data_IF_024262025785
#
_entry.id   IF_024262025785
#
_cell.length_a   1.000
_cell.length_b   1.000
_cell.length_c   1.000
_cell.angle_alpha   90.00
_cell.angle_beta   90.00
_cell.angle_gamma   90.00
#
_symmetry.space_group_name_H-M   'P 1'
#
loop_
_entity.id
_entity.type
_entity.pdbx_description
1 polymer ?
#
# COMPACT_ATOMS: atom_id res chain seq x y z
N UNK A 1 -8.06 -16.39 2.06
CA UNK A 1 -6.83 -17.14 1.16
C UNK A 1 -6.74 -18.39 1.17
N UNK A 2 -6.87 -19.60 2.10
CA UNK A 2 -6.96 -20.93 1.99
C UNK A 2 -7.56 -21.25 0.81
N UNK A 3 -9.23 -20.78 0.89
CA UNK A 3 -10.00 -21.25 -0.53
C UNK A 3 -9.33 -21.29 -2.09
N UNK A 4 -9.40 -19.42 -2.07
CA UNK A 4 -8.91 -18.94 -3.34
C UNK A 4 -7.42 -19.63 -3.58
N UNK A 5 -6.54 -20.10 -2.84
CA UNK A 5 -5.50 -20.82 -3.27
C UNK A 5 -5.42 -22.06 -3.34
N UNK A 6 -6.79 -22.63 -2.69
CA UNK A 6 -7.02 -24.21 -3.24
C UNK A 6 -7.58 -24.15 -4.73
N UNK A 7 -8.71 -23.48 -5.01
CA UNK A 7 -9.36 -23.28 -6.17
C UNK A 7 -8.46 -22.95 -7.44
N UNK A 8 -7.24 -22.16 -6.58
CA UNK A 8 -6.57 -21.75 -7.65
C UNK A 8 -5.34 -22.87 -8.30
N UNK A 9 -5.09 -24.13 -7.08
CA UNK A 9 -4.36 -25.08 -7.80
C UNK A 9 -5.06 -26.42 -8.65
N UNK A 10 -6.05 -26.47 -8.17
CA UNK A 10 -7.56 -27.52 -9.15
C UNK A 10 -7.73 -26.74 -10.08
N UNK A 11 -7.65 -25.70 -9.96
CA UNK A 11 -8.25 -24.80 -11.90
C UNK A 11 -7.26 -25.13 -12.41
N UNK A 12 -5.89 -25.85 -12.15
CA UNK A 12 -4.87 -25.72 -13.01
C UNK A 12 -4.41 -27.02 -14.06
N UNK A 13 -5.00 -28.19 -12.91
CA UNK A 13 -4.52 -29.56 -13.41
C UNK A 13 -5.79 -30.44 -12.74
N UNK A 14 -7.12 -30.47 -12.67
CA UNK A 14 -8.23 -31.05 -11.83
C UNK A 14 -7.67 -32.57 -11.57
N UNK A 15 -7.26 -33.17 -12.42
CA UNK A 15 -7.67 -34.63 -12.70
C UNK A 15 -6.30 -34.88 -11.84
N UNK A 16 -4.84 -34.56 -12.24
CA UNK A 16 -3.76 -34.15 -11.65
C UNK A 16 -3.64 -34.05 -10.22
N UNK A 17 -3.89 -33.12 -9.94
CA UNK A 17 -4.57 -32.37 -8.44
C UNK A 17 -5.10 -32.92 -7.52
N UNK A 18 -6.32 -34.05 -8.04
CA UNK A 18 -7.07 -34.82 -7.00
C UNK A 18 -6.12 -36.24 -6.90
N UNK A 19 -5.30 -36.58 -8.06
CA UNK A 19 -4.80 -38.09 -7.84
C UNK A 19 -3.62 -37.52 -6.55
N UNK A 20 -2.77 -36.53 -6.73
CA UNK A 20 -1.88 -36.37 -5.91
C UNK A 20 -2.36 -35.86 -4.68
N UNK A 21 -3.31 -34.95 -4.34
CA UNK A 21 -4.38 -35.04 -3.07
C UNK A 21 -4.72 -36.93 -2.29
N UNK A 22 -4.98 -37.59 -3.38
CA UNK A 22 -5.02 -38.99 -2.89
C UNK A 22 -4.19 -40.20 -2.42
N UNK A 23 -2.96 -39.55 -3.44
CA UNK A 23 -2.10 -40.43 -3.30
C UNK A 23 -0.49 -40.22 -2.80
N UNK A 24 -0.39 -39.19 -2.52
CA UNK A 24 1.04 -38.51 -2.49
C UNK A 24 0.24 -37.08 -1.73
N UNK A 25 0.58 -36.69 -0.54
CA UNK A 25 0.20 -35.70 0.59
C UNK A 25 1.25 -34.34 -0.15
N UNK A 26 2.47 -35.02 -0.04
CA UNK A 26 3.66 -34.29 -0.48
C UNK A 26 3.81 -33.33 -1.74
N UNK A 27 3.60 -34.03 -2.37
CA UNK A 27 3.21 -33.53 -3.90
C UNK A 27 2.50 -32.67 -4.07
N UNK A 28 0.93 -32.34 -3.43
CA UNK A 28 0.09 -32.04 -3.04
C UNK A 28 0.28 -30.57 -2.55
N UNK A 29 0.77 -31.41 -1.09
CA UNK A 29 1.49 -29.35 -0.63
C UNK A 29 2.80 -28.68 -1.51
N UNK A 30 3.51 -29.54 -2.02
CA UNK A 30 4.47 -28.71 -3.38
C UNK A 30 3.57 -27.95 -4.15
N UNK A 31 2.71 -28.63 -4.59
CA UNK A 31 2.14 -27.37 -6.02
C UNK A 31 1.26 -26.36 -4.97
N UNK A 32 0.84 -26.16 -3.85
CA UNK A 32 0.11 -25.63 -3.03
C UNK A 32 0.77 -24.49 -3.14
N UNK A 33 2.43 -24.84 -2.30
CA UNK A 33 3.74 -23.96 -2.17
C UNK A 33 4.06 -23.14 -3.03
N UNK A 34 4.22 -24.01 -4.33
CA UNK A 34 4.70 -23.62 -6.13
C UNK A 34 3.17 -22.09 -6.29
N UNK A 35 2.08 -22.52 -5.87
CA UNK A 35 1.32 -21.44 -6.17
C UNK A 35 1.19 -20.36 -4.96
N UNK A 36 1.68 -20.58 -4.14
CA UNK A 36 1.65 -19.56 -3.24
C UNK A 36 3.13 -18.54 -3.42
N UNK A 37 4.07 -19.26 -3.96
CA UNK A 37 5.70 -18.20 -4.31
C UNK A 37 4.58 -17.23 -5.60
N UNK A 38 4.26 -18.16 -6.47
CA UNK A 38 3.75 -17.21 -7.91
C UNK A 38 3.03 -16.08 -7.62
N UNK A 39 1.56 -16.65 -6.37
CA UNK A 39 1.29 -15.33 -6.07
C UNK A 39 1.19 -14.26 -5.31
N UNK A 40 3.05 -14.31 -4.59
CA UNK A 40 3.32 -13.24 -4.03
C UNK A 40 4.56 -12.51 -4.79
N UNK A 41 4.95 -12.92 -5.99
CA UNK A 41 5.97 -12.82 -6.81
C UNK A 41 4.83 -11.29 -7.58
N UNK A 42 4.01 -11.93 -8.03
CA UNK A 42 2.49 -11.71 -8.71
C UNK A 42 1.94 -10.12 -7.60
N UNK A 43 1.78 -10.51 -6.48
CA UNK A 43 1.58 -9.31 -5.72
C UNK A 43 2.48 -7.99 -5.69
N UNK A 44 3.52 -8.63 -5.12
CA UNK A 44 4.79 -8.00 -5.12
C UNK A 44 4.93 -6.90 -6.49
N UNK A 45 4.73 -7.49 -7.47
CA UNK A 45 4.83 -6.70 -9.15
C UNK A 45 3.90 -5.28 -8.95
N UNK A 46 2.54 -6.35 -8.21
CA UNK A 46 1.30 -5.41 -8.62
C UNK A 46 1.74 -3.86 -7.32
N UNK A 47 2.28 -4.31 -6.12
CA UNK A 47 2.23 -3.36 -5.51
C UNK A 47 3.72 -2.22 -5.88
N UNK A 48 4.28 -2.48 -6.28
CA UNK A 48 5.37 -1.93 -7.22
C UNK A 48 5.05 -1.08 -8.42
N UNK A 49 4.02 -1.58 -9.49
CA UNK A 49 3.28 -1.05 -9.89
C UNK A 49 2.69 0.28 -9.96
N UNK A 50 1.79 -0.15 -8.88
CA UNK A 50 0.92 0.88 -8.00
C UNK A 50 1.51 1.92 -7.14
N UNK A 51 2.58 1.39 -6.64
CA UNK A 51 3.85 2.14 -5.83
C UNK A 51 4.61 3.63 -6.99
N UNK A 52 4.65 2.89 -8.17
CA UNK A 52 5.50 3.93 -8.88
C UNK A 52 4.84 4.36 -9.54
N UNK A 53 3.21 4.18 -9.99
CA UNK A 53 2.33 5.11 -10.49
C UNK A 53 1.71 6.19 -9.99
N UNK A 54 1.60 6.06 -8.67
CA UNK A 54 1.31 6.92 -7.61
C UNK A 54 2.52 7.52 -6.86
N UNK A 55 3.62 7.41 -7.06
CA UNK A 55 4.84 8.31 -6.86
C UNK A 55 5.07 9.55 -7.53
N UNK A 56 5.08 8.73 -9.29
CA UNK A 56 4.77 9.89 -10.52
C UNK A 56 3.96 10.79 -10.32
N UNK A 57 2.88 10.31 -10.06
CA UNK A 57 1.00 11.46 -9.44
C UNK A 57 1.51 11.67 -9.13
N UNK A 58 1.86 11.86 -7.63
CA UNK A 58 2.07 12.92 -6.40
C UNK A 58 3.35 13.61 -6.75
N UNK A 59 4.32 13.46 -7.82
CA UNK A 59 5.24 13.85 -7.78
C UNK A 59 5.19 15.38 -8.81
N UNK A 60 4.23 15.13 -9.85
CA UNK A 60 3.76 15.61 -10.94
C UNK A 60 3.22 16.40 -10.17
N UNK A 61 1.39 16.09 -9.64
CA UNK A 61 0.69 16.97 -9.07
C UNK A 61 1.21 17.88 -8.04
N UNK A 62 2.14 17.75 -6.96
CA UNK A 62 2.67 18.45 -6.28
C UNK A 62 3.71 19.25 -6.82
N UNK A 63 4.39 19.37 -7.90
CA UNK A 63 5.00 20.33 -8.74
C UNK A 63 4.23 21.12 -9.33
N UNK A 64 3.06 20.79 -10.07
CA UNK A 64 2.18 21.32 -10.36
C UNK A 64 1.66 22.45 -9.58
N UNK A 65 1.13 21.66 -8.18
CA UNK A 65 0.08 22.37 -7.15
C UNK A 65 1.40 23.58 -6.44
N UNK A 66 2.40 23.18 -6.71
CA UNK A 66 3.52 24.45 -6.36
C UNK A 66 3.80 25.50 -7.11
N UNK A 67 3.78 25.30 -8.41
CA UNK A 67 3.69 26.33 -9.43
C UNK A 67 2.56 27.41 -9.47
N UNK A 68 1.14 26.94 -8.97
CA UNK A 68 0.10 27.16 -9.62
C UNK A 68 -0.38 27.63 -8.47
N UNK A 69 -0.20 27.52 -6.83
CA UNK A 69 -0.57 27.38 -5.64
C UNK A 69 0.57 28.11 -4.71
N UNK A 70 1.18 26.76 -4.27
CA UNK A 70 2.19 27.40 -3.17
C UNK A 70 2.99 28.78 -3.38
N UNK A 71 3.91 28.80 -4.76
CA UNK A 71 4.41 30.09 -4.80
C UNK A 71 3.66 31.74 -4.73
N UNK A 72 2.56 31.66 -5.96
CA UNK A 72 1.62 32.40 -5.27
C UNK A 72 1.42 33.23 -4.44
N UNK A 73 0.91 31.86 -3.41
CA UNK A 73 0.62 31.99 -2.01
C UNK A 73 1.27 33.00 -1.01
N UNK A 74 2.68 32.07 -1.33
CA UNK A 74 3.45 32.49 -0.62
C UNK A 74 4.36 34.18 -0.94
N UNK A 75 4.09 34.27 -2.37
CA UNK A 75 4.64 35.87 -2.33
C UNK A 75 3.20 37.07 -2.15
N UNK A 76 2.49 36.25 -2.16
CA UNK A 76 0.94 37.10 -1.73
C UNK A 76 0.73 37.50 -0.21
N UNK A 77 1.22 36.06 0.28
CA UNK A 77 1.87 36.78 2.22
C UNK A 77 2.96 37.73 2.63
N UNK A 78 4.20 37.62 1.38
CA UNK A 78 5.32 38.32 1.21
C UNK A 78 6.07 37.64 2.27
N UNK A 79 5.78 36.70 2.14
CA UNK A 79 7.27 35.68 2.57
C UNK A 79 8.10 34.98 1.28
N UNK A 80 9.58 34.46 2.20
CA UNK A 80 10.82 34.28 1.33
C UNK A 80 10.31 32.51 0.60
N UNK A 81 10.76 32.60 -0.42
CA UNK A 81 10.74 30.89 -0.96
C UNK A 81 11.95 30.43 -1.00
N UNK A 82 12.20 29.75 -0.05
CA UNK A 82 12.82 28.99 0.41
C UNK A 82 12.99 27.78 -0.50
N UNK A 83 14.25 28.02 -1.22
CA UNK A 83 14.55 26.70 -2.74
C UNK A 83 14.29 25.24 -1.62
N UNK A 84 14.78 24.94 -0.62
CA UNK A 84 15.14 23.73 0.15
C UNK A 84 13.56 23.48 0.62
N UNK A 85 12.80 24.62 1.11
CA UNK A 85 11.63 23.95 1.74
C UNK A 85 10.73 23.35 0.24
N UNK A 86 10.48 24.45 -1.16
CA UNK A 86 9.91 23.81 -1.99
C UNK A 86 10.75 22.25 -2.19
N UNK A 87 12.02 21.73 -2.55
CA UNK A 87 12.55 20.64 -2.47
C UNK A 87 12.01 19.70 -1.90
N UNK A 88 12.09 19.81 -0.64
CA UNK A 88 11.60 19.16 0.50
C UNK A 88 9.95 18.69 0.08
N UNK A 89 9.04 19.65 -0.43
CA UNK A 89 8.15 19.53 -0.30
C UNK A 89 7.34 18.62 -1.21
N UNK A 90 7.95 18.94 -2.29
CA UNK A 90 7.75 18.28 -3.90
C UNK A 90 8.44 16.59 -3.41
N UNK A 91 9.65 16.55 -2.61
CA UNK A 91 10.19 15.18 -2.92
C UNK A 91 10.25 14.24 -2.12
N UNK A 92 9.32 14.73 -0.59
CA UNK A 92 9.34 14.06 0.38
C UNK A 92 8.11 13.20 0.39
N UNK A 93 6.71 14.00 -0.03
CA UNK A 93 5.69 12.79 -0.09
C UNK A 93 6.32 11.44 -1.10
N UNK A 94 6.75 11.57 -2.45
CA UNK A 94 7.45 10.65 -3.41
C UNK A 94 8.21 10.02 -2.18
N UNK A 95 9.48 9.96 -1.87
CA UNK A 95 10.40 9.39 -0.81
C UNK A 95 10.17 8.73 -0.09
N UNK A 96 8.98 9.33 0.90
CA UNK A 96 8.12 8.53 1.78
C UNK A 96 7.39 7.68 1.51
N UNK A 97 6.72 7.61 0.34
CA UNK A 97 5.98 6.41 -0.38
C UNK A 97 6.59 5.11 -0.66
N UNK A 98 7.94 5.59 -1.50
CA UNK A 98 8.93 4.74 -2.22
C UNK A 98 9.31 3.99 -0.98
N UNK A 99 10.02 4.86 0.34
CA UNK A 99 10.59 3.97 1.15
C UNK A 99 9.61 3.16 2.64
N UNK A 100 8.34 2.95 2.01
CA UNK A 100 7.19 2.27 2.57
C UNK A 100 7.24 1.16 1.75
N UNK A 101 6.97 1.42 0.76
CA UNK A 101 6.68 0.20 -0.44
C UNK A 101 7.90 -0.75 -0.65
N UNK A 102 9.26 -0.21 -0.52
CA UNK A 102 10.40 -1.06 -0.16
C UNK A 102 11.08 -1.38 1.05
N UNK A 103 10.18 -1.67 2.04
CA UNK A 103 10.31 -2.23 3.37
C UNK A 103 9.03 -2.99 3.38
N UNK A 104 8.03 -2.74 2.57
CA UNK A 104 6.61 -3.69 2.60
C UNK A 104 6.87 -5.43 2.59
N UNK A 105 7.11 -5.81 3.55
CA UNK A 105 7.50 -7.02 2.97
C UNK A 105 6.75 -8.10 2.44
N UNK A 106 7.23 -9.03 1.88
CA UNK A 106 6.11 -10.25 1.72
C UNK A 106 5.99 -11.26 2.38
N UNK A 107 4.85 -12.10 2.26
CA UNK A 107 4.39 -13.14 3.38
C UNK A 107 5.09 -13.97 3.30
N UNK A 108 6.42 -14.38 4.61
CA UNK A 108 7.44 -15.32 4.88
C UNK A 108 7.25 -16.83 4.49
N UNK A 109 7.93 -17.77 5.09
CA UNK A 109 7.76 -19.39 4.29
C UNK A 109 6.89 -19.78 5.28
N UNK A 110 6.77 -19.38 7.07
CA UNK A 110 6.06 -19.32 8.21
C UNK A 110 4.69 -19.05 7.21
N UNK A 111 4.06 -18.35 7.08
CA UNK A 111 2.64 -18.08 6.71
C UNK A 111 2.35 -19.25 5.14
N UNK A 112 3.14 -19.48 4.41
CA UNK A 112 2.79 -20.46 3.56
C UNK A 112 2.97 -21.84 3.98
N UNK A 113 4.04 -22.45 4.84
CA UNK A 113 3.68 -23.69 5.45
C UNK A 113 2.09 -23.57 6.73
N UNK A 114 1.44 -22.28 7.09
CA UNK A 114 0.57 -22.06 7.46
C UNK A 114 -0.66 -22.06 6.44
N UNK A 115 -0.32 -21.89 5.65
CA UNK A 115 -1.25 -21.79 4.06
C UNK A 115 -1.67 -23.61 3.87
N UNK A 116 -0.67 -24.24 3.66
CA UNK A 116 -0.63 -25.28 3.18
C UNK A 116 -1.18 -26.24 4.87
N UNK A 117 -1.00 -26.07 5.94
CA UNK A 117 -1.74 -27.00 6.68
C UNK A 117 -3.48 -26.05 6.66
N UNK A 118 -3.62 -24.91 7.01
CA UNK A 118 -4.93 -24.51 6.62
C UNK A 118 -5.92 -25.53 5.48
N UNK A 119 -4.71 -25.62 4.36
CA UNK A 119 -6.03 -26.17 3.25
C UNK A 119 -6.03 -27.93 3.70
N UNK A 120 -4.91 -28.36 4.16
CA UNK A 120 -4.86 -29.29 4.36
C UNK A 120 -6.03 -30.26 5.57
N UNK A 121 -6.27 -29.08 6.53
CA UNK A 121 -7.55 -28.99 7.33
C UNK A 121 -8.71 -29.30 6.52
N UNK A 122 -8.46 -28.45 5.42
CA UNK A 122 -9.79 -28.78 4.81
C UNK A 122 -10.34 -29.55 4.01
N UNK A 123 -9.62 -30.02 3.43
CA UNK A 123 -9.71 -31.27 2.31
C UNK A 123 -9.36 -32.89 2.93
N UNK A 124 -8.46 -32.94 4.08
CA UNK A 124 -8.43 -34.25 4.78
C UNK A 124 -8.81 -34.27 5.82
N UNK A 125 -9.97 -35.65 6.44
CA UNK A 125 -10.37 -35.56 7.24
C UNK A 125 -9.53 -36.03 8.60
N UNK A 126 -8.69 -36.84 8.03
CA UNK A 126 -7.52 -37.21 9.52
C UNK A 126 -6.70 -35.68 10.02
N UNK A 127 -6.56 -34.79 9.17
CA UNK A 127 -6.06 -33.29 9.63
C UNK A 127 -6.84 -32.67 10.05
N UNK A 128 -8.46 -32.54 10.31
CA UNK A 128 -9.18 -31.65 10.50
C UNK A 128 -9.36 -31.18 11.82
N UNK A 129 -9.16 -29.94 12.44
CA UNK A 129 -9.53 -28.99 13.56
C UNK A 129 -10.27 -29.26 14.06
N UNK A 130 -10.69 -30.33 15.09
CA UNK A 130 -11.68 -30.35 15.88
C UNK A 130 -11.99 -28.81 16.82
N UNK A 131 -11.14 -28.34 16.96
CA UNK A 131 -11.76 -27.31 17.80
C UNK A 131 -12.60 -25.92 17.30
N UNK A 132 -13.57 -25.31 17.76
CA UNK A 132 -14.58 -24.89 17.03
C UNK A 132 -13.68 -23.13 16.32
N UNK A 133 -13.85 -22.71 15.42
CA UNK A 133 -13.54 -21.71 14.99
C UNK A 133 -14.89 -20.53 16.16
N UNK A 134 -13.80 -19.76 17.23
CA UNK A 134 -14.30 -19.02 17.63
C UNK A 134 -14.34 -17.88 17.38
N UNK A 135 -15.19 -17.15 17.05
CA UNK A 135 -15.50 -16.29 16.73
C UNK A 135 -15.59 -14.86 17.53
N UNK A 136 -14.40 -13.74 18.06
CA UNK A 136 -14.58 -12.86 19.03
C UNK A 136 -15.56 -11.79 19.03
N UNK A 137 -16.20 -11.67 19.73
CA UNK A 137 -17.26 -10.20 19.40
C UNK A 137 -16.32 -8.97 20.00
N UNK A 138 -16.47 -7.62 19.05
CA UNK A 138 -15.86 -6.90 19.52
C UNK A 138 -15.88 -6.42 21.09
N UNK A 139 -14.84 -6.27 21.87
CA UNK A 139 -14.60 -5.80 23.07
C UNK A 139 -15.73 -4.44 22.77
N UNK A 140 -16.75 -4.89 24.06
CA UNK A 140 -17.18 -3.73 24.57
C UNK A 140 -16.51 -3.30 25.57
N UNK A 141 -16.52 -1.88 25.45
CA UNK A 141 -15.56 -0.53 26.30
C UNK A 141 -16.15 0.34 27.25
N UNK A 142 -16.25 0.12 28.39
CA UNK A 142 -16.97 1.28 29.17
C UNK A 142 -16.89 2.87 28.55
N UNK A 143 -17.48 3.47 29.47
CA UNK A 143 -17.52 5.13 28.91
C UNK A 143 -16.53 5.69 29.48
N UNK A 144 -15.80 4.95 30.75
CA UNK A 144 -14.70 5.67 31.14
C UNK A 144 -13.46 5.07 30.29
N UNK A 145 -13.06 4.08 30.31
CA UNK A 145 -12.36 3.50 29.15
C UNK A 145 -12.10 3.83 27.81
N UNK A 146 -12.67 4.40 26.94
CA UNK A 146 -13.09 5.27 25.88
C UNK A 146 -12.88 6.91 26.31
N UNK A 147 -13.00 7.16 27.07
CA UNK A 147 -12.99 8.44 27.39
C UNK A 147 -11.05 8.36 27.75
N UNK A 148 -10.85 7.51 28.19
CA UNK A 148 -9.12 7.71 28.41
C UNK A 148 -8.33 7.09 27.19
N UNK A 149 -8.97 6.01 26.23
CA UNK A 149 -8.35 5.65 24.93
C UNK A 149 -8.83 7.30 24.09
N UNK A 150 -9.64 8.09 24.32
CA UNK A 150 -10.18 9.36 23.60
C UNK A 150 -9.03 10.45 23.67
N UNK A 151 -8.25 10.54 25.19
CA UNK A 151 -7.43 11.42 25.77
C UNK A 151 -6.00 10.98 24.91
N UNK A 152 -5.98 9.83 25.35
CA UNK A 152 -4.80 9.19 24.91
C UNK A 152 -4.29 9.69 22.96
N UNK A 153 -5.66 8.92 22.15
CA UNK A 153 -5.48 9.47 21.18
C UNK A 153 -5.30 10.59 20.51
N UNK A 154 -5.84 11.74 21.65
CA UNK A 154 -6.14 12.92 21.16
C UNK A 154 -4.63 13.76 21.47
N UNK A 155 -3.98 13.08 22.28
CA UNK A 155 -2.00 13.38 22.80
C UNK A 155 -1.31 12.88 22.18
N UNK A 156 -1.97 11.47 21.65
CA UNK A 156 -0.69 11.09 20.20
C UNK A 156 -1.11 12.02 18.95
N UNK A 157 -2.53 12.23 18.61
CA UNK A 157 -2.44 13.45 17.00
C UNK A 157 -2.06 14.57 17.84
N UNK A 158 -1.55 15.51 18.60
CA UNK A 158 -1.00 16.17 18.67
C UNK A 158 -0.06 16.48 18.51
N UNK A 159 0.91 15.34 19.39
CA UNK A 159 2.01 14.90 19.40
C UNK A 159 2.94 14.64 17.92
N UNK A 160 2.11 13.15 17.38
CA UNK A 160 2.54 13.10 16.01
C UNK A 160 2.39 14.21 14.93
N UNK A 161 1.62 15.39 14.57
CA UNK A 161 1.94 16.44 13.97
C UNK A 161 2.29 17.46 14.58
N UNK A 162 2.58 17.84 15.65
CA UNK A 162 3.29 18.69 16.48
C UNK A 162 4.40 18.47 16.18
N UNK A 163 4.96 17.02 16.07
CA UNK A 163 6.56 16.45 15.96
C UNK A 163 6.71 17.39 14.64
N UNK A 164 6.20 17.12 13.67
CA UNK A 164 6.38 17.19 12.05
C UNK A 164 6.27 18.61 11.77
N UNK A 165 5.75 19.51 12.53
CA UNK A 165 5.28 20.92 12.13
C UNK A 165 6.31 21.30 12.81
N UNK A 166 7.35 21.03 14.19
CA UNK A 166 8.60 21.28 14.82
C UNK A 166 9.46 21.14 13.79
N UNK A 167 9.27 19.71 13.15
CA UNK A 167 10.85 19.71 12.52
C UNK A 167 10.78 20.54 11.08
N UNK A 168 9.84 20.42 11.21
CA UNK A 168 9.68 21.35 9.46
C UNK A 168 10.12 22.68 9.84
N UNK A 169 9.77 23.50 10.90
CA UNK A 169 10.74 25.33 11.70
C UNK A 169 11.22 24.67 11.61
N UNK A 170 12.37 23.85 12.33
CA UNK A 170 14.10 23.44 11.52
C UNK A 170 14.54 23.54 10.58
N UNK A 171 13.78 23.57 10.06
CA UNK A 171 14.12 24.04 8.17
C UNK A 171 13.64 25.06 7.30
N UNK A 172 13.37 26.20 8.01
CA UNK A 172 12.73 27.03 8.01
C UNK A 172 11.52 27.48 6.85
N UNK A 173 10.64 26.19 6.90
CA UNK A 173 9.46 26.16 6.09
C UNK A 173 8.48 27.72 6.27
N UNK A 174 8.00 27.89 5.73
CA UNK A 174 6.90 28.78 5.57
C UNK A 174 5.18 27.69 6.12
N UNK A 175 4.81 28.58 6.87
CA UNK A 175 3.29 27.96 7.69
C UNK A 175 2.57 27.28 6.21
N UNK A 176 2.36 28.30 5.07
CA UNK A 176 1.82 27.58 3.76
C UNK A 176 2.23 26.62 3.38
N UNK A 177 4.01 26.61 3.01
CA UNK A 177 4.45 25.09 2.77
C UNK A 177 4.09 24.28 4.04
N UNK A 178 4.24 24.54 5.09
CA UNK A 178 4.11 23.65 5.95
C UNK A 178 2.58 23.26 6.01
N UNK A 179 1.69 23.85 6.14
CA UNK A 179 0.25 23.41 5.58
C UNK A 179 -0.28 22.34 4.55
N UNK A 180 0.16 22.83 3.17
CA UNK A 180 0.54 21.89 2.09
C UNK A 180 1.19 20.72 2.30
N UNK A 181 1.98 20.67 3.06
CA UNK A 181 3.03 19.36 3.41
C UNK A 181 2.62 18.52 4.15
N UNK A 182 1.49 19.03 5.27
CA UNK A 182 1.01 18.19 6.00
C UNK A 182 -0.41 17.70 4.96
N UNK A 183 -0.87 18.19 4.30
CA UNK A 183 -2.05 17.59 3.48
C UNK A 183 -1.82 16.32 2.80
N UNK A 184 -0.34 16.60 2.10
CA UNK A 184 0.07 15.94 1.12
C UNK A 184 0.41 14.47 2.09
N UNK A 185 1.37 14.68 3.42
CA UNK A 185 1.72 13.79 4.16
C UNK A 185 0.77 13.23 4.35
N UNK A 186 -0.68 13.52 5.03
CA UNK A 186 -1.20 13.03 4.99
C UNK A 186 -2.25 12.11 3.94
N UNK A 187 -2.51 12.69 2.93
CA UNK A 187 -3.00 12.19 1.94
C UNK A 187 -1.82 10.37 1.55
N UNK A 188 -0.71 11.11 1.18
CA UNK A 188 0.38 10.09 1.03
C UNK A 188 0.43 8.43 1.86
N UNK A 189 0.29 9.14 3.23
CA UNK A 189 0.44 8.13 4.07
C UNK A 189 -0.77 7.20 4.30
N UNK A 190 -1.67 7.47 3.82
CA UNK A 190 -3.58 6.72 3.47
C UNK A 190 -3.03 6.08 2.46
N UNK A 191 -2.54 7.03 1.38
CA UNK A 191 -2.35 5.98 -0.10
C UNK A 191 -1.44 4.63 0.24
N UNK A 192 0.04 4.90 1.30
CA UNK A 192 0.82 3.68 1.47
C UNK A 192 0.16 2.65 1.69
N UNK A 193 -1.21 2.69 2.97
CA UNK A 193 -1.52 1.70 2.85
C UNK A 193 -2.63 1.41 2.46
N UNK A 194 -2.79 2.09 0.97
CA UNK A 194 -4.01 0.89 -0.08
C UNK A 194 -3.07 0.19 -0.72
N UNK A 195 -1.85 0.57 -0.92
CA UNK A 195 -0.90 0.03 -1.58
C UNK A 195 -0.44 -0.89 -1.00
N UNK A 196 0.04 -1.10 0.35
CA UNK A 196 0.62 -2.32 1.16
C UNK A 196 -0.73 -3.64 1.52
N UNK A 197 -1.63 -2.97 1.28
CA UNK A 197 -3.28 -4.04 1.68
C UNK A 197 -3.00 -4.99 0.17
N UNK A 198 -2.07 -4.75 -0.84
CA UNK A 198 -2.41 -5.88 -1.84
C UNK A 198 -1.32 -6.82 -1.75
N UNK A 199 -0.16 -6.89 -0.69
CA UNK A 199 0.36 -8.12 -0.37
C UNK A 199 -0.07 -8.54 0.95
N UNK A 200 -0.64 -7.22 1.69
CA UNK A 200 -1.49 -8.01 3.20
C UNK A 200 -2.43 -8.87 3.13
N UNK A 201 -3.14 -8.70 1.83
CA UNK A 201 -4.29 -9.92 1.85
C UNK A 201 -4.11 -11.28 1.19
N UNK A 202 -2.58 -11.64 1.39
CA UNK A 202 -2.16 -12.95 1.05
C UNK A 202 -1.33 -13.16 2.47
N UNK A 203 -1.58 -12.12 3.98
CA UNK A 203 -1.10 -13.16 5.23
C UNK A 203 -2.17 -13.65 5.67
N UNK A 204 -1.69 -14.75 5.76
CA UNK A 204 -2.07 -15.75 7.06
C UNK A 204 -2.02 -15.41 8.70
N UNK A 205 -0.41 -15.31 8.74
CA UNK A 205 0.03 -14.91 10.02
C UNK A 205 0.26 -13.43 10.28
N UNK A 206 -0.08 -12.95 11.25
CA UNK A 206 0.14 -11.48 11.77
C UNK A 206 2.05 -11.68 11.94
N UNK A 207 2.70 -10.51 11.78
CA UNK A 207 3.72 -10.56 12.10
C UNK A 207 4.28 -9.83 13.16
N UNK A 208 5.17 -10.87 14.24
CA UNK A 208 5.62 -10.08 15.26
C UNK A 208 5.67 -8.72 15.83
N UNK A 209 4.32 -8.03 16.48
CA UNK A 209 4.77 -6.52 16.58
C UNK A 209 6.43 -6.59 17.91
N UNK A 210 7.36 -5.64 17.15
CA UNK A 210 8.13 -4.85 17.71
C UNK A 210 7.83 -3.56 18.50
N UNK A 211 8.55 -3.25 19.51
CA UNK A 211 8.23 -1.99 20.42
C UNK A 211 8.62 -0.97 19.37
N UNK A 212 9.78 -1.04 18.47
CA UNK A 212 9.44 -0.24 17.48
C UNK A 212 8.75 0.36 16.68
N UNK A 213 8.38 -1.23 16.23
CA UNK A 213 6.91 -0.58 15.12
C UNK A 213 5.96 -0.54 15.54
N UNK A 214 5.53 -1.14 16.75
CA UNK A 214 4.64 -0.38 17.76
C UNK A 214 4.78 1.41 17.82
N UNK A 215 5.90 1.94 18.27
CA UNK A 215 5.87 3.05 18.43
C UNK A 215 5.79 3.92 16.79
N UNK A 216 5.93 3.65 15.78
CA UNK A 216 5.97 3.99 14.43
C UNK A 216 4.38 3.60 14.15
N UNK A 217 3.71 2.98 14.26
CA UNK A 217 2.38 2.91 13.94
C UNK A 217 1.87 3.82 15.09
N UNK A 218 1.87 4.07 16.27
CA UNK A 218 1.28 4.66 17.37
C UNK A 218 1.18 6.22 16.78
N UNK A 219 2.78 6.47 16.34
CA UNK A 219 2.66 8.44 15.83
C UNK A 219 2.24 8.23 14.13
N UNK A 220 2.20 7.24 13.73
CA UNK A 220 1.86 7.53 12.15
C UNK A 220 0.45 6.88 11.72
N UNK A 221 -0.54 6.66 12.75
CA UNK A 221 -1.95 6.24 12.74
C UNK A 221 -2.30 7.76 12.53
N UNK A 222 -2.38 8.70 13.52
CA UNK A 222 -2.77 10.25 13.51
C UNK A 222 -3.08 10.50 11.98
N UNK A 223 -1.72 10.38 11.46
CA UNK A 223 -1.45 11.08 10.34
C UNK A 223 -2.06 10.04 8.93
N UNK A 224 -2.24 8.58 9.06
CA UNK A 224 -3.09 8.38 8.07
C UNK A 224 -4.16 7.59 8.24
N UNK A 225 -5.09 8.42 10.08
CA UNK A 225 -6.36 8.26 9.80
C UNK A 225 -6.85 9.96 9.29
N UNK A 226 -6.55 11.20 9.67
CA UNK A 226 -6.54 12.58 8.56
C UNK A 226 -6.48 11.94 7.59
N UNK A 227 -5.43 11.36 6.70
CA UNK A 227 -5.82 11.33 5.49
C UNK A 227 -6.86 10.08 4.57
N UNK A 228 -7.40 9.04 5.22
CA UNK A 228 -8.26 8.86 5.34
C UNK A 228 -9.62 9.52 5.31
N UNK A 229 -9.88 10.25 6.89
CA UNK A 229 -10.88 10.92 6.76
C UNK A 229 -11.18 12.46 5.68
N UNK A 230 -9.82 12.83 5.12
CA UNK A 230 -9.28 13.76 3.68
C UNK A 230 -10.20 13.00 2.38
N UNK A 231 -9.54 11.66 2.27
CA UNK A 231 -9.88 11.01 0.94
C UNK A 231 -11.48 10.74 1.36
N UNK A 232 -11.80 10.41 1.91
CA UNK A 232 -13.55 9.79 2.24
C UNK A 232 -14.25 10.84 2.09
N UNK A 233 -13.97 12.08 3.28
CA UNK A 233 -15.10 13.25 3.21
C UNK A 233 -14.86 13.85 2.26
N UNK A 234 -13.87 14.20 1.39
CA UNK A 234 -13.73 14.99 0.15
C UNK A 234 -14.18 14.32 -1.21
N UNK A 235 -15.54 13.55 -1.10
CA UNK A 235 -16.22 12.77 -2.30
C UNK A 235 -16.79 13.47 -3.37
N UNK A 236 -17.07 15.07 -3.41
CA UNK A 236 -17.30 15.40 -4.10
C UNK A 236 -15.97 16.15 -5.25
N UNK A 237 -14.38 15.34 -4.67
CA UNK A 237 -13.39 15.48 -5.36
C UNK A 237 -13.56 14.31 -5.48
N UNK A 238 -13.85 12.88 -6.36
CA UNK A 238 -14.26 11.94 -7.22
C UNK A 238 -13.31 12.43 -8.65
N UNK A 239 -13.00 14.23 -8.40
CA UNK A 239 -12.48 14.58 -9.69
C UNK A 239 -11.11 14.70 -9.51
N UNK A 240 -10.50 14.11 -7.71
CA UNK A 240 -9.14 14.06 -7.89
C UNK A 240 -8.27 12.62 -8.38
N UNK A 241 -9.58 11.65 -8.08
CA UNK A 241 -9.61 10.23 -8.21
C UNK A 241 -9.38 9.61 -10.08
N UNK A 242 -10.68 10.61 -10.13
CA UNK A 242 -11.31 10.48 -11.60
C UNK A 242 -9.91 11.19 -12.31
N UNK A 243 -9.77 12.30 -12.06
CA UNK A 243 -8.42 12.92 -12.73
C UNK A 243 -7.10 11.82 -12.61
N UNK A 244 -6.68 11.60 -11.41
CA UNK A 244 -5.71 10.23 -11.16
C UNK A 244 -6.00 9.19 -12.25
N UNK A 245 -6.98 8.59 -12.46
CA UNK A 245 -7.59 7.20 -13.24
C UNK A 245 -7.26 7.73 -14.90
N UNK A 246 -7.75 8.79 -15.29
CA UNK A 246 -7.90 9.62 -16.41
C UNK A 246 -6.62 10.06 -16.87
N UNK A 247 -5.93 11.00 -16.45
CA UNK A 247 -4.44 11.41 -16.36
C UNK A 247 -3.18 10.13 -16.71
N UNK A 248 -3.99 9.09 -15.73
CA UNK A 248 -2.28 7.78 -15.76
C UNK A 248 -3.31 7.30 -16.13
N UNK A 249 -4.17 6.21 -16.86
CA UNK A 249 -4.98 5.26 -17.65
C UNK A 249 -4.39 5.83 -18.92
N UNK A 250 -5.02 6.83 -19.53
CA UNK A 250 -5.00 7.23 -20.67
C UNK A 250 -3.49 7.26 -21.42
N UNK A 251 -2.67 8.28 -21.31
CA UNK A 251 -1.45 8.52 -21.48
C UNK A 251 -0.31 7.38 -21.14
N UNK A 252 -0.50 6.46 -20.25
CA UNK A 252 0.41 5.05 -19.79
C UNK A 252 0.32 3.93 -20.89
N UNK A 253 -0.92 4.00 -21.18
CA UNK A 253 -1.63 2.74 -22.36
C UNK A 253 -1.11 3.76 -23.43
N UNK A 254 -1.21 4.82 -23.32
CA UNK A 254 -0.65 5.07 -24.89
C UNK A 254 1.02 5.22 -24.91
N UNK A 255 1.64 4.97 -24.17
CA UNK A 255 2.92 5.17 -24.08
C UNK A 255 3.49 3.83 -24.24
N UNK A 256 2.73 2.94 -23.77
CA UNK A 256 2.84 1.20 -24.10
C UNK A 256 2.58 0.99 -24.85
N UNK A 257 1.19 1.41 -25.84
CA UNK A 257 1.33 0.89 -27.51
C UNK A 257 2.31 1.67 -27.66
N UNK A 258 3.05 3.11 -28.05
CA UNK A 258 3.96 3.22 -28.83
C UNK A 258 5.19 2.49 -28.56
N UNK A 259 5.71 2.07 -27.75
CA UNK A 259 6.87 1.22 -27.42
C UNK A 259 6.38 -0.33 -28.22
N UNK A 260 5.08 -0.59 -27.73
CA UNK A 260 4.87 -2.28 -28.11
C UNK A 260 5.02 -2.12 -29.74
N UNK A 261 4.55 -1.20 -30.58
CA UNK A 261 4.49 -0.54 -31.89
C UNK A 261 5.96 -0.60 -32.29
N UNK A 262 6.72 0.18 -31.46
CA UNK A 262 8.45 0.53 -32.10
C UNK A 262 8.98 -0.60 -31.97
N UNK A 263 8.45 -1.14 -30.57
CA UNK A 263 9.17 -2.90 -30.84
C UNK A 263 8.82 -4.04 -32.34
N UNK A 264 7.76 -3.72 -32.52
CA UNK A 264 7.37 -4.21 -33.81
C UNK A 264 7.73 -4.14 -35.13
N UNK A 265 8.44 -2.65 -35.46
CA UNK A 265 8.55 -2.25 -36.49
C UNK A 265 9.71 -2.21 -36.07
N UNK A 266 10.57 -2.43 -35.64
CA UNK A 266 12.23 -2.84 -35.02
C UNK A 266 12.25 -4.35 -35.78
N UNK A 267 11.33 -5.35 -35.06
CA UNK A 267 11.45 -6.35 -35.66
C UNK A 267 11.04 -6.56 -37.36
N UNK A 268 10.03 -6.23 -37.96
CA UNK A 268 9.94 -6.12 -39.24
C UNK A 268 10.74 -5.85 -40.09
N UNK A 269 12.04 -4.02 -39.45
CA UNK A 269 13.22 -3.87 -39.86
C UNK A 269 14.22 -4.94 -40.13
N UNK A 270 14.23 -5.64 -39.15
CA UNK A 270 15.22 -6.38 -38.52
C UNK A 270 15.22 -7.66 -39.77
N UNK A 271 13.86 -8.29 -39.91
CA UNK A 271 13.14 -9.24 -40.59
C UNK A 271 13.51 -8.92 -42.33
N UNK A 272 13.40 -7.51 -42.82
CA UNK A 272 13.41 -6.96 -44.18
C UNK A 272 15.33 -7.07 -44.73
N UNK A 273 16.04 -7.18 -43.39
CA UNK A 273 17.55 -7.09 -43.65
C UNK A 273 17.95 -8.03 -44.14
N UNK A 274 17.82 -9.17 -43.35
CA UNK A 274 18.07 -10.72 -43.31
C UNK A 274 17.52 -11.68 -44.27
#
# INVERSE_FOLDING_TARGET
>A
VFFNILADVIAENPNDEYKKAKTDHNEFALDITKKCEKKYTNARSRLWRAAFRSILYIFITKSVFVLLFEIPIIKWFGEEVSTLSLAINIGFPALLLFIIVLFSQVPSEANTKKIVVGIEEIIFEEKRKLSPITLRPPVKRGAFMNAMFGIIYSITFFSSFGFVIWALDKIHFNWVSTLIFLFFLAFVSFFSIRIRKIIGELRVIEPKETIFSFLVDFFYMPIVATGKFLSENFSRVNVFIFIMDFIMEAPFKALVEIVEEWAKYVKERREEIV
#
